data_IF_168212994415
#
_entry.id   IF_168212994415
#
_cell.length_a   1.000
_cell.length_b   1.000
_cell.length_c   1.000
_cell.angle_alpha   90.00
_cell.angle_beta   90.00
_cell.angle_gamma   90.00
#
_symmetry.space_group_name_H-M   'P 1'
#
loop_
_entity.id
_entity.type
_entity.pdbx_description
1 polymer ?
#
# COMPACT_ATOMS: atom_id res chain seq x y z
N UNK A 1 -22.37 7.47 51.55
CA UNK A 1 -22.24 8.47 50.41
C UNK A 1 -21.18 8.41 49.58
N UNK A 2 -19.93 9.07 49.94
CA UNK A 2 -18.43 9.24 50.01
C UNK A 2 -18.36 7.77 48.83
N UNK A 3 -18.37 6.29 49.69
CA UNK A 3 -17.97 5.19 49.02
C UNK A 3 -18.78 4.86 47.84
N UNK A 4 -20.02 5.88 47.26
CA UNK A 4 -20.80 4.93 46.06
C UNK A 4 -19.91 6.18 45.30
N UNK A 5 -19.94 7.37 45.72
CA UNK A 5 -19.26 8.32 44.45
C UNK A 5 -18.11 7.95 44.21
N UNK A 6 -17.30 7.63 44.58
CA UNK A 6 -15.89 6.90 44.38
C UNK A 6 -15.91 5.82 43.43
N UNK A 7 -16.92 4.58 43.67
CA UNK A 7 -17.46 3.57 42.92
C UNK A 7 -17.77 4.39 41.14
N UNK A 8 -18.80 5.42 41.20
CA UNK A 8 -19.18 5.52 39.64
C UNK A 8 -17.82 6.90 39.20
N UNK A 9 -16.55 6.96 39.69
CA UNK A 9 -16.16 8.01 39.39
C UNK A 9 -15.03 6.74 38.66
N UNK A 10 -14.71 6.05 39.86
CA UNK A 10 -13.87 4.69 39.01
C UNK A 10 -14.74 3.71 37.94
N UNK A 11 -15.98 3.76 37.53
CA UNK A 11 -16.61 3.19 36.65
C UNK A 11 -16.68 3.60 35.31
N UNK A 12 -16.67 5.47 35.78
CA UNK A 12 -16.67 6.26 34.20
C UNK A 12 -15.57 6.61 34.15
N UNK A 13 -14.15 6.25 34.63
CA UNK A 13 -12.37 6.49 34.16
C UNK A 13 -12.57 4.69 33.91
N UNK A 14 -13.26 3.68 34.42
CA UNK A 14 -12.85 2.53 33.06
C UNK A 14 -13.56 2.61 32.04
N UNK A 15 -14.78 2.76 32.06
CA UNK A 15 -15.33 2.94 30.64
C UNK A 15 -14.94 3.82 29.66
N UNK A 16 -14.30 4.67 30.14
CA UNK A 16 -13.61 5.88 29.56
C UNK A 16 -12.11 5.09 28.85
N UNK A 17 -11.14 4.39 29.71
CA UNK A 17 -10.17 3.85 29.28
C UNK A 17 -10.77 2.47 28.50
N UNK A 18 -11.74 1.84 28.50
CA UNK A 18 -12.37 0.38 27.40
C UNK A 18 -12.62 1.71 26.52
N UNK A 19 -12.94 2.43 26.09
CA UNK A 19 -13.93 3.38 24.69
C UNK A 19 -12.20 3.66 24.36
N UNK A 20 -11.35 4.48 24.69
CA UNK A 20 -9.79 4.30 24.84
C UNK A 20 -9.43 3.24 23.67
N UNK A 21 -9.71 1.96 24.12
CA UNK A 21 -9.07 1.23 23.92
C UNK A 21 -9.32 -0.33 22.91
N UNK A 22 -10.45 0.29 23.18
CA UNK A 22 -11.40 -0.58 21.68
C UNK A 22 -11.28 0.50 20.78
N UNK A 23 -11.32 1.62 20.60
CA UNK A 23 -11.52 2.72 19.32
C UNK A 23 -10.46 2.05 18.53
N UNK A 24 -9.03 1.93 19.02
CA UNK A 24 -8.23 2.16 18.02
C UNK A 24 -8.41 0.67 17.09
N UNK A 25 -9.00 -0.39 17.90
CA UNK A 25 -9.04 -1.89 17.33
C UNK A 25 -10.07 -1.76 15.94
N UNK A 26 -11.51 -1.13 16.79
CA UNK A 26 -12.53 -0.75 15.58
C UNK A 26 -11.88 0.11 14.40
N UNK A 27 -11.07 0.89 14.87
CA UNK A 27 -11.10 1.98 13.49
C UNK A 27 -9.83 1.63 12.75
N UNK A 28 -9.34 0.45 13.26
CA UNK A 28 -7.86 -0.08 12.54
C UNK A 28 -8.63 -1.11 11.27
N UNK A 29 -10.09 -1.76 11.90
CA UNK A 29 -10.26 -2.80 11.29
C UNK A 29 -11.20 -2.25 10.17
N UNK A 30 -11.81 -1.08 9.96
CA UNK A 30 -12.09 -0.09 10.07
C UNK A 30 -11.57 0.40 8.33
N UNK A 31 -10.36 0.74 8.98
CA UNK A 31 -8.91 0.83 8.29
C UNK A 31 -8.46 0.01 7.19
N UNK A 32 -8.36 -0.87 7.72
CA UNK A 32 -8.06 -2.25 6.62
C UNK A 32 -8.83 -2.57 6.07
N UNK A 33 -10.40 -2.78 6.30
CA UNK A 33 -11.71 -3.02 5.27
C UNK A 33 -11.60 -2.05 4.12
N UNK A 34 -11.47 -0.36 4.38
CA UNK A 34 -11.80 0.40 3.61
C UNK A 34 -10.65 0.81 2.30
N UNK A 35 -9.73 0.18 2.87
CA UNK A 35 -8.39 -0.28 2.49
C UNK A 35 -8.27 -1.79 1.33
N UNK A 36 -8.87 -2.16 1.87
CA UNK A 36 -9.08 -4.13 1.27
C UNK A 36 -10.52 -3.53 0.13
N UNK A 37 -11.10 -3.42 0.19
CA UNK A 37 -12.20 -2.75 -1.01
C UNK A 37 -11.53 -1.99 -1.82
N UNK A 38 -11.23 -0.57 -1.80
CA UNK A 38 -10.37 -0.03 -2.49
C UNK A 38 -9.54 -0.60 -3.04
N UNK A 39 -8.59 -1.32 -2.84
CA UNK A 39 -7.51 -2.31 -3.72
C UNK A 39 -7.83 -3.81 -4.35
N UNK A 40 -9.26 -4.03 -3.76
CA UNK A 40 -9.68 -5.50 -4.05
C UNK A 40 -8.53 -6.80 -3.63
N UNK A 41 -7.75 -6.35 -2.58
CA UNK A 41 -6.51 -6.90 -1.76
C UNK A 41 -6.64 -6.93 -0.73
N UNK A 42 -6.27 -7.96 0.47
CA UNK A 42 -6.54 -8.13 1.77
C UNK A 42 -5.24 -7.13 2.24
N UNK A 43 -5.39 -6.13 3.09
CA UNK A 43 -4.79 -5.00 3.90
C UNK A 43 -4.70 -5.79 5.42
N UNK A 44 -3.61 -5.73 5.74
CA UNK A 44 -3.28 -5.92 7.84
C UNK A 44 -2.46 -5.03 7.91
N UNK A 45 -2.95 -4.24 8.77
CA UNK A 45 -1.99 -3.31 9.82
C UNK A 45 -1.59 -4.09 11.06
N UNK A 46 -0.56 -3.88 11.74
CA UNK A 46 0.10 -4.04 12.53
C UNK A 46 -0.40 -3.42 13.94
N UNK A 47 0.28 -2.30 14.07
CA UNK A 47 -0.19 -0.72 14.69
C UNK A 47 -1.20 -0.17 14.17
N UNK A 48 -1.82 0.50 14.77
CA UNK A 48 -2.77 1.91 14.46
C UNK A 48 -3.21 2.64 15.65
N UNK A 49 -2.62 3.69 15.61
CA UNK A 49 -2.71 4.94 16.52
C UNK A 49 -3.00 5.88 16.30
N UNK A 50 -3.71 6.99 17.02
CA UNK A 50 -4.73 8.16 16.57
C UNK A 50 -4.08 9.32 17.74
N UNK A 51 -3.45 10.11 17.64
CA UNK A 51 -3.73 11.49 18.16
C UNK A 51 -5.07 12.38 17.76
N UNK A 52 -6.25 11.79 18.56
CA UNK A 52 -7.34 12.78 17.80
C UNK A 52 -7.10 14.25 17.98
N UNK A 53 -6.82 14.40 18.96
CA UNK A 53 -6.35 15.65 19.38
C UNK A 53 -5.54 16.95 18.93
N UNK A 54 -4.31 15.87 18.49
CA UNK A 54 -2.74 16.47 17.63
C UNK A 54 -2.84 16.11 16.28
N UNK A 55 -3.84 15.32 15.28
CA UNK A 55 -4.26 14.85 14.56
C UNK A 55 -3.25 13.87 13.52
N UNK A 56 -2.94 13.44 14.54
CA UNK A 56 -1.41 12.20 14.27
C UNK A 56 -2.03 11.16 13.81
N UNK A 57 -1.76 10.76 12.93
CA UNK A 57 -1.88 9.17 12.12
C UNK A 57 -0.69 8.49 12.66
N UNK A 58 -0.32 7.45 13.05
CA UNK A 58 0.77 6.28 12.95
C UNK A 58 0.31 4.77 12.93
N UNK A 59 0.94 4.13 11.74
CA UNK A 59 0.55 2.61 11.50
C UNK A 59 1.72 2.38 11.21
N UNK A 60 1.89 0.99 11.88
CA UNK A 60 3.28 0.62 11.83
C UNK A 60 2.72 -1.00 11.30
N UNK A 61 3.48 -1.61 10.30
CA UNK A 61 3.60 -2.90 9.50
C UNK A 61 2.11 -2.93 8.70
N UNK A 62 2.22 -2.30 7.42
CA UNK A 62 1.03 -2.22 6.92
C UNK A 62 1.59 -3.27 5.78
N UNK A 63 0.82 -4.71 5.58
CA UNK A 63 1.06 -5.36 4.71
C UNK A 63 0.05 -5.59 3.48
N UNK A 64 -0.05 -5.34 1.83
CA UNK A 64 -1.26 -5.68 1.12
C UNK A 64 -0.62 -6.79 0.52
N UNK A 65 -1.26 -8.05 0.19
CA UNK A 65 -1.67 -9.12 -0.33
C UNK A 65 -1.67 -8.68 -1.96
N UNK A 66 -1.13 -9.55 -2.29
CA UNK A 66 -1.00 -10.06 -3.70
C UNK A 66 -2.41 -10.59 -4.00
N UNK A 67 -3.40 -10.31 -5.21
CA UNK A 67 -4.64 -11.29 -5.61
C UNK A 67 -4.32 -11.97 -6.35
N UNK A 68 -3.95 -12.13 -7.61
CA UNK A 68 -3.32 -13.14 -8.63
C UNK A 68 -2.03 -14.32 -8.59
N UNK A 69 -1.35 -13.47 -7.44
CA UNK A 69 0.37 -13.83 -7.60
C UNK A 69 0.22 -14.25 -5.93
N UNK A 70 1.47 -14.84 -5.88
CA UNK A 70 2.09 -15.24 -3.89
C UNK A 70 2.75 -14.68 -2.63
N UNK A 71 2.28 -14.22 -2.04
CA UNK A 71 2.60 -13.69 -1.19
C UNK A 71 2.02 -12.48 -1.07
N UNK A 72 2.50 -11.26 -0.35
CA UNK A 72 2.58 -10.05 -0.53
C UNK A 72 2.94 -9.40 -1.55
N UNK A 73 2.44 -8.26 -2.27
CA UNK A 73 2.41 -7.20 -2.88
C UNK A 73 3.40 -6.15 -2.95
N UNK A 74 3.18 -5.17 -1.44
CA UNK A 74 3.46 -3.98 -0.72
C UNK A 74 3.48 -4.30 0.79
N UNK A 75 4.86 -4.46 1.31
CA UNK A 75 4.90 -3.90 2.79
C UNK A 75 5.00 -2.47 3.15
N UNK A 76 5.17 -1.65 4.11
CA UNK A 76 5.39 -0.90 4.41
C UNK A 76 5.34 -0.77 6.28
N UNK A 77 6.84 -0.55 6.55
CA UNK A 77 7.36 -0.51 7.87
C UNK A 77 6.23 0.41 8.60
N UNK A 78 6.70 1.93 8.18
CA UNK A 78 5.44 2.95 9.03
C UNK A 78 5.20 4.04 8.03
N UNK A 79 3.84 4.06 8.17
CA UNK A 79 3.04 5.04 7.62
C UNK A 79 2.73 6.24 8.80
N UNK A 80 3.08 7.54 8.92
CA UNK A 80 2.78 8.21 9.37
C UNK A 80 1.64 9.32 8.87
N UNK A 81 0.94 10.41 9.19
CA UNK A 81 -0.11 11.14 8.57
C UNK A 81 -0.42 12.37 9.57
N UNK A 82 0.12 13.55 9.35
CA UNK A 82 -0.35 14.86 10.09
C UNK A 82 -1.29 15.44 9.21
N UNK A 83 -2.36 15.15 10.11
CA UNK A 83 -3.84 16.12 9.66
C UNK A 83 -4.20 17.15 10.11
N UNK A 84 -4.70 18.31 9.79
CA UNK A 84 -5.28 19.34 10.57
C UNK A 84 -6.40 18.85 10.93
N UNK A 85 -6.65 18.30 12.18
CA UNK A 85 -8.03 17.39 13.13
C UNK A 85 -8.99 18.35 12.78
N UNK A 86 -9.35 19.81 12.99
CA UNK A 86 -10.18 21.08 12.52
C UNK A 86 -10.72 20.43 10.70
N UNK A 87 -10.06 20.15 9.94
CA UNK A 87 -10.60 20.19 8.71
C UNK A 87 -11.85 19.05 8.54
N UNK A 88 -11.55 17.95 9.58
CA UNK A 88 -12.83 16.88 9.32
C UNK A 88 -13.99 17.57 9.64
N UNK A 89 -14.43 18.72 9.94
CA UNK A 89 -15.42 19.17 10.00
C UNK A 89 -15.92 20.23 8.89
N UNK A 90 -14.78 20.45 7.83
CA UNK A 90 -14.91 21.77 6.83
C UNK A 90 -15.14 20.73 5.38
N UNK A 91 -15.58 21.34 4.29
CA UNK A 91 -16.09 20.67 2.99
C UNK A 91 -14.17 19.91 2.48
N UNK A 92 -13.35 20.37 2.92
CA UNK A 92 -12.00 19.87 2.71
C UNK A 92 -11.35 19.36 3.68
N UNK A 93 -10.50 17.80 4.19
CA UNK A 93 -9.69 17.15 4.67
C UNK A 93 -8.81 17.54 4.19
N UNK A 94 -7.58 18.60 5.16
CA UNK A 94 -6.33 19.07 5.30
C UNK A 94 -5.42 17.81 5.56
N UNK A 95 -4.36 17.75 4.69
CA UNK A 95 -3.19 16.82 5.53
C UNK A 95 -2.12 17.19 5.04
N UNK A 96 -1.58 17.96 6.26
CA UNK A 96 -0.23 18.26 5.75
C UNK A 96 0.86 17.21 5.22
N UNK A 97 1.22 16.65 5.88
CA UNK A 97 2.30 15.39 5.21
C UNK A 97 1.58 13.93 5.65
N UNK A 98 2.41 13.08 4.79
CA UNK A 98 2.06 11.89 4.76
C UNK A 98 3.75 11.25 4.67
N UNK A 99 4.17 10.43 5.62
CA UNK A 99 5.59 9.60 5.45
C UNK A 99 5.01 8.38 5.32
N UNK A 100 5.36 7.68 4.34
CA UNK A 100 5.78 5.92 4.15
C UNK A 100 7.16 5.67 4.49
N UNK A 101 7.65 4.95 4.81
CA UNK A 101 8.92 4.40 5.40
C UNK A 101 9.09 2.93 5.64
N UNK A 102 10.16 2.37 4.93
CA UNK A 102 10.57 1.55 4.88
C UNK A 102 9.83 0.37 3.69
N UNK A 103 9.53 1.34 2.53
CA UNK A 103 8.45 0.44 1.95
C UNK A 103 9.71 -0.94 0.70
N UNK A 104 8.39 -2.00 0.86
CA UNK A 104 8.95 -3.18 0.46
C UNK A 104 8.19 -3.44 -1.01
N UNK A 105 8.51 -3.74 -2.33
CA UNK A 105 7.47 -3.96 -2.89
C UNK A 105 7.87 -5.21 -3.15
N UNK A 106 7.08 -6.17 -3.46
CA UNK A 106 7.25 -7.60 -4.41
C UNK A 106 6.44 -7.29 -5.80
N UNK A 107 7.77 -7.13 -7.10
CA UNK A 107 7.35 -7.38 -7.80
C UNK A 107 7.27 -8.83 -8.72
N UNK A 108 6.34 -9.37 -9.00
CA UNK A 108 5.96 -10.63 -10.09
C UNK A 108 5.59 -10.42 -11.41
N UNK A 109 6.42 -11.60 -12.33
CA UNK A 109 6.44 -10.99 -13.35
C UNK A 109 6.06 -12.34 -14.00
N UNK A 110 5.65 -13.11 -14.78
CA UNK A 110 5.71 -13.99 -15.82
C UNK A 110 6.67 -13.35 -17.11
N UNK A 111 7.63 -14.51 -17.73
CA UNK A 111 8.63 -14.14 -18.37
C UNK A 111 7.75 -14.68 -19.86
N UNK A 112 7.04 -15.42 -19.57
CA UNK A 112 6.54 -15.73 -21.31
C UNK A 112 4.90 -14.86 -21.57
N UNK A 113 4.72 -13.95 -20.48
CA UNK A 113 3.95 -13.36 -20.49
C UNK A 113 4.12 -12.04 -19.79
N UNK A 114 5.29 -11.06 -20.01
CA UNK A 114 5.64 -9.77 -19.41
C UNK A 114 4.07 -8.85 -19.34
N UNK A 115 3.52 -9.22 -20.20
CA UNK A 115 1.88 -8.38 -19.42
C UNK A 115 1.39 -8.94 -18.43
N UNK A 116 1.39 -10.00 -18.20
CA UNK A 116 1.15 -10.41 -16.78
C UNK A 116 1.94 -10.15 -15.66
N UNK A 117 1.77 -9.47 -15.06
CA UNK A 117 3.00 -9.10 -13.96
C UNK A 117 1.54 -8.47 -12.52
N UNK A 118 1.84 -8.65 -11.49
CA UNK A 118 0.90 -8.05 -10.11
C UNK A 118 0.54 -6.44 -9.83
N UNK A 119 1.58 -6.02 -10.64
CA UNK A 119 1.28 -4.62 -11.00
C UNK A 119 0.25 -4.23 -12.01
N UNK A 120 -0.07 -4.78 -13.25
CA UNK A 120 -0.97 -4.44 -13.92
C UNK A 120 -2.51 -4.65 -13.19
N UNK A 121 -1.92 -6.31 -13.04
CA UNK A 121 -3.48 -6.51 -11.93
C UNK A 121 -3.91 -5.47 -10.93
N UNK A 122 -2.97 -4.83 -9.84
CA UNK A 122 -3.44 -3.49 -9.12
C UNK A 122 -3.87 -2.47 -10.68
N UNK A 123 -3.12 -2.34 -11.59
CA UNK A 123 -3.07 -1.16 -12.22
C UNK A 123 -4.97 -1.11 -12.73
N UNK A 124 -5.56 -2.54 -13.41
CA UNK A 124 -6.79 -2.97 -13.74
C UNK A 124 -7.49 -2.96 -12.73
N UNK A 125 -6.95 -2.95 -11.59
CA UNK A 125 -8.30 -2.92 -10.07
C UNK A 125 -8.74 -1.59 -10.06
N UNK A 126 -7.49 -0.65 -10.46
CA UNK A 126 -7.98 0.87 -9.73
C UNK A 126 -8.38 1.69 -11.31
N UNK A 127 -8.34 1.27 -12.32
CA UNK A 127 -9.02 1.74 -13.37
C UNK A 127 -10.33 0.85 -13.80
N UNK A 128 -10.74 0.10 -13.30
CA UNK A 128 -12.20 -0.42 -13.44
C UNK A 128 -13.38 0.63 -12.72
N UNK A 129 -13.94 1.67 -13.48
CA UNK A 129 -14.89 2.24 -13.55
C UNK A 129 -16.25 1.72 -12.26
N UNK A 130 -16.47 0.66 -12.84
CA UNK A 130 -17.92 0.01 -12.11
C UNK A 130 -17.75 -0.81 -10.49
N UNK A 131 -16.72 0.38 -10.14
CA UNK A 131 -16.44 -0.23 -8.45
C UNK A 131 -16.58 1.08 -7.11
N UNK A 132 -17.50 2.17 -8.05
CA UNK A 132 -18.10 3.78 -7.66
C UNK A 132 -19.47 3.85 -8.05
N UNK A 133 -20.09 3.27 -7.25
CA UNK A 133 -21.52 4.14 -7.77
C UNK A 133 -21.75 3.99 -6.00
N UNK A 134 -21.32 4.03 -5.58
CA UNK A 134 -21.19 5.30 -4.13
C UNK A 134 -21.46 6.77 -4.53
N UNK A 135 -22.60 7.48 -4.65
CA UNK A 135 -22.79 8.58 -4.17
C UNK A 135 -21.38 9.59 -4.14
N UNK A 136 -21.50 10.81 -5.28
CA UNK A 136 -20.17 11.06 -4.58
C UNK A 136 -20.17 11.89 -3.64
N UNK A 137 -19.01 11.15 -3.11
CA UNK A 137 -18.34 12.04 -1.80
C UNK A 137 -18.14 13.59 -2.09
N UNK A 138 -19.00 13.69 -1.03
CA UNK A 138 -18.90 15.45 -0.92
C UNK A 138 -17.92 16.11 -0.36
N UNK A 139 -16.92 15.24 0.49
CA UNK A 139 -15.29 15.58 0.98
C UNK A 139 -14.16 15.61 0.40
N UNK A 140 -14.12 16.61 -0.01
CA UNK A 140 -12.54 17.06 -0.35
C UNK A 140 -11.42 16.37 0.20
N UNK A 141 -10.14 16.03 -0.42
CA UNK A 141 -9.02 15.68 0.04
C UNK A 141 -8.05 16.65 -0.39
N UNK A 142 -6.97 17.40 0.28
CA UNK A 142 -5.95 17.50 -0.11
C UNK A 142 -4.76 17.33 0.83
N UNK A 143 -3.61 17.05 0.10
CA UNK A 143 -2.23 16.43 0.81
C UNK A 143 -0.89 17.36 0.50
N UNK A 144 -0.52 18.42 1.61
CA UNK A 144 0.48 19.32 0.99
C UNK A 144 1.80 18.59 0.47
N UNK A 145 2.07 17.05 1.50
CA UNK A 145 3.27 16.30 0.96
C UNK A 145 2.88 14.85 0.99
N UNK A 146 3.56 14.44 0.42
CA UNK A 146 3.83 12.78 0.61
C UNK A 146 5.30 11.99 -0.18
N UNK A 147 5.80 11.81 1.52
CA UNK A 147 7.06 11.55 1.49
C UNK A 147 6.81 9.88 1.36
N UNK A 148 7.80 8.95 0.38
CA UNK A 148 8.11 7.75 0.16
C UNK A 148 9.36 7.55 0.50
N UNK A 149 9.81 6.75 1.65
CA UNK A 149 11.15 6.83 1.79
C UNK A 149 11.67 5.16 2.09
N UNK A 150 13.43 4.67 2.12
CA UNK A 150 13.68 3.65 1.65
C UNK A 150 13.37 2.60 1.19
N UNK A 151 12.82 2.80 -0.43
CA UNK A 151 12.02 1.74 -1.15
C UNK A 151 12.83 0.57 -1.55
N UNK A 152 12.43 -0.27 -1.43
CA UNK A 152 13.24 -1.70 -2.13
C UNK A 152 12.67 -2.42 -2.56
N UNK A 153 12.80 -3.11 -3.50
CA UNK A 153 11.98 -3.73 -4.64
C UNK A 153 12.49 -5.29 -4.94
N UNK A 154 11.89 -6.21 -4.79
CA UNK A 154 12.15 -7.41 -5.23
C UNK A 154 11.28 -7.67 -6.15
N UNK A 155 12.24 -8.13 -7.54
CA UNK A 155 11.43 -8.51 -8.36
C UNK A 155 11.81 -10.08 -8.88
N UNK A 156 11.10 -11.07 -9.00
CA UNK A 156 10.60 -12.41 -8.90
C UNK A 156 10.38 -12.98 -10.09
N UNK A 157 10.90 -13.53 -10.84
CA UNK A 157 10.56 -14.64 -11.86
C UNK A 157 10.24 -16.45 -11.05
N UNK A 158 9.13 -16.64 -10.95
CA UNK A 158 8.81 -17.68 -10.80
C UNK A 158 9.34 -18.99 -11.98
N UNK A 159 9.39 -19.07 -13.28
CA UNK A 159 9.80 -19.09 -14.02
C UNK A 159 11.44 -19.49 -14.39
N UNK A 160 11.87 -18.75 -13.98
CA UNK A 160 13.45 -18.39 -14.14
C UNK A 160 14.11 -18.51 -12.31
N UNK A 161 13.35 -19.27 -11.35
CA UNK A 161 13.69 -19.33 -9.96
C UNK A 161 14.85 -18.29 -10.02
N UNK A 162 14.49 -16.53 -9.91
CA UNK A 162 14.83 -15.46 -9.92
C UNK A 162 14.67 -14.32 -9.03
N UNK A 163 15.38 -13.97 -8.24
CA UNK A 163 14.80 -13.00 -7.46
C UNK A 163 16.13 -11.88 -7.27
N UNK A 164 15.95 -10.36 -7.87
CA UNK A 164 16.26 -9.55 -7.53
C UNK A 164 16.39 -8.30 -6.86
N UNK A 165 17.31 -8.03 -6.09
CA UNK A 165 16.52 -6.85 -5.30
C UNK A 165 16.90 -5.21 -6.13
N UNK A 166 16.46 -4.33 -6.04
CA UNK A 166 16.48 -2.96 -6.31
C UNK A 166 16.13 -1.76 -5.53
N UNK A 167 17.16 -0.96 -5.09
CA UNK A 167 16.94 0.10 -3.81
C UNK A 167 16.52 1.22 -4.58
N UNK A 168 15.38 1.55 -4.78
CA UNK A 168 14.65 2.82 -5.80
C UNK A 168 15.13 4.37 -4.50
N UNK A 169 15.10 5.24 -5.22
CA UNK A 169 15.48 6.75 -4.75
C UNK A 169 14.15 6.90 -3.68
N UNK A 170 14.33 7.55 -2.67
CA UNK A 170 13.70 8.36 -2.37
C UNK A 170 12.24 9.35 -3.21
N UNK A 171 11.04 9.08 -3.08
CA UNK A 171 10.07 10.47 -3.68
C UNK A 171 9.50 11.11 -3.04
N UNK A 172 9.18 12.44 -3.33
CA UNK A 172 8.19 13.25 -2.65
C UNK A 172 7.74 13.78 -3.59
N UNK A 173 5.93 13.96 -2.98
CA UNK A 173 5.11 14.68 -3.85
C UNK A 173 4.58 15.96 -2.94
N UNK A 174 3.86 16.82 -3.99
CA UNK A 174 3.20 18.01 -3.63
C UNK A 174 1.68 18.18 -4.21
N UNK A 175 0.92 18.73 -3.18
CA UNK A 175 -0.45 19.37 -3.65
C UNK A 175 -1.01 17.98 -4.01
N UNK A 176 -1.64 17.05 -3.72
CA UNK A 176 -2.23 15.80 -3.96
C UNK A 176 -3.69 15.82 -3.49
N UNK A 177 -4.68 15.34 -4.03
CA UNK A 177 -5.53 14.98 -3.79
C UNK A 177 -7.30 15.31 -4.78
N UNK A 178 -8.48 15.51 -4.32
CA UNK A 178 -9.37 16.06 -5.75
C UNK A 178 -9.90 17.41 -5.21
N UNK A 179 -9.51 18.19 -5.20
CA UNK A 179 -9.88 19.53 -4.92
C UNK A 179 -8.92 20.22 -6.30
N UNK A 180 -9.95 21.56 -6.95
CA UNK A 180 -9.50 22.00 -8.38
C UNK A 180 -8.24 22.08 -8.59
N UNK A 181 -7.05 22.47 -7.95
CA UNK A 181 -6.07 23.12 -8.39
C UNK A 181 -4.94 21.55 -7.54
N UNK A 182 -5.33 20.78 -7.23
CA UNK A 182 -4.75 19.38 -6.79
C UNK A 182 -4.26 18.37 -7.75
N UNK A 183 -3.49 18.15 -7.35
CA UNK A 183 -2.75 16.66 -8.60
C UNK A 183 -3.77 15.31 -8.02
N UNK A 184 -4.53 15.13 -8.87
CA UNK A 184 -5.05 14.15 -8.67
C UNK A 184 -4.48 12.30 -7.70
N UNK A 185 -5.01 12.02 -7.22
CA UNK A 185 -3.85 10.89 -6.25
C UNK A 185 -4.39 9.64 -7.64
N UNK A 186 -4.98 9.47 -8.46
CA UNK A 186 -5.60 8.26 -9.43
C UNK A 186 -4.65 8.85 -10.41
N UNK A 187 -4.37 9.94 -10.66
CA UNK A 187 -2.75 10.35 -11.83
C UNK A 187 -1.42 9.99 -11.10
N UNK A 188 -1.09 10.27 -9.49
CA UNK A 188 -0.42 9.98 -8.77
C UNK A 188 0.27 8.15 -8.77
N UNK A 189 -0.96 7.60 -8.72
CA UNK A 189 -0.69 6.02 -8.53
C UNK A 189 -0.20 5.79 -9.48
N UNK A 190 -0.23 6.24 -11.43
CA UNK A 190 -0.20 5.65 -12.33
C UNK A 190 1.54 6.31 -12.57
N UNK A 191 1.73 7.22 -11.75
CA UNK A 191 2.70 7.65 -12.11
C UNK A 191 3.86 6.67 -11.31
N UNK A 192 3.34 6.61 -10.28
CA UNK A 192 4.58 5.58 -8.99
C UNK A 192 4.36 4.22 -10.13
N UNK A 193 3.35 3.86 -10.19
CA UNK A 193 3.47 2.48 -10.72
C UNK A 193 4.49 2.35 -12.25
N UNK A 194 4.22 3.48 -13.00
CA UNK A 194 5.12 3.59 -14.07
C UNK A 194 6.77 3.76 -13.63
N UNK A 195 7.13 4.88 -12.48
CA UNK A 195 8.50 4.75 -12.06
C UNK A 195 9.02 3.74 -11.55
N UNK A 196 8.45 2.63 -10.45
CA UNK A 196 8.64 1.95 -10.38
C UNK A 196 9.01 0.92 -11.32
N UNK A 197 8.06 0.83 -12.32
CA UNK A 197 8.27 -0.07 -13.33
C UNK A 197 9.25 0.08 -14.25
N UNK A 198 9.49 1.60 -14.76
CA UNK A 198 10.43 1.74 -15.56
C UNK A 198 11.96 1.80 -14.67
N UNK A 199 12.18 1.49 -13.23
CA UNK A 199 13.52 1.18 -12.22
C UNK A 199 13.73 0.24 -12.39
N UNK A 200 12.49 -0.70 -12.19
CA UNK A 200 12.81 -2.22 -12.45
C UNK A 200 13.28 -2.77 -13.99
N UNK A 201 12.66 -1.89 -14.74
CA UNK A 201 13.10 -2.45 -16.46
C UNK A 201 14.60 -1.77 -16.75
N UNK A 202 15.11 -0.87 -15.74
CA UNK A 202 16.32 -0.27 -16.68
C UNK A 202 17.71 -0.96 -15.43
N UNK A 203 17.39 -1.11 -14.06
CA UNK A 203 17.94 -2.21 -13.89
C UNK A 203 18.09 -3.65 -13.90
N UNK A 204 16.65 -4.17 -13.89
CA UNK A 204 17.24 -5.39 -14.81
C UNK A 204 17.74 -5.53 -16.10
N UNK A 205 17.58 -4.39 -16.36
CA UNK A 205 18.77 -4.67 -18.13
C UNK A 205 20.06 -4.33 -18.08
N UNK A 206 20.59 -3.62 -16.71
CA UNK A 206 21.89 -3.18 -16.91
C UNK A 206 22.82 -3.92 -15.34
N UNK A 207 22.02 -4.88 -14.56
CA UNK A 207 22.86 -5.26 -14.04
C UNK A 207 22.72 -7.45 -13.60
N UNK A 208 23.38 -8.17 -13.97
CA UNK A 208 23.70 -9.02 -13.35
C UNK A 208 22.33 -10.13 -13.54
N UNK A 209 21.37 -10.04 -15.06
CA UNK A 209 21.28 -11.75 -15.31
C UNK A 209 21.89 -11.98 -16.58
N UNK A 210 22.54 -12.28 -16.43
CA UNK A 210 23.40 -13.40 -17.76
C UNK A 210 22.53 -13.83 -18.26
N UNK A 211 23.01 -13.14 -19.62
CA UNK A 211 22.08 -13.67 -21.23
C UNK A 211 21.91 -15.06 -20.84
N UNK A 212 23.24 -15.67 -20.80
CA UNK A 212 23.54 -17.24 -20.70
C UNK A 212 22.51 -17.89 -19.87
N UNK A 213 22.44 -17.52 -18.44
CA UNK A 213 21.52 -17.71 -17.47
C UNK A 213 20.16 -17.89 -17.70
N UNK A 214 19.52 -16.79 -18.72
CA UNK A 214 18.05 -16.81 -19.01
C UNK A 214 18.53 -17.86 -19.86
N UNK A 215 19.02 -17.93 -20.98
CA UNK A 215 18.74 -18.87 -21.98
C UNK A 215 18.86 -20.43 -21.24
N UNK A 216 19.49 -20.41 -20.78
CA UNK A 216 19.72 -21.58 -20.05
C UNK A 216 18.63 -22.65 -19.09
N UNK A 217 18.49 -21.29 -18.30
CA UNK A 217 16.95 -21.88 -17.85
C UNK A 217 15.55 -22.15 -18.70
N UNK A 218 15.55 -21.00 -19.62
CA UNK A 218 14.36 -21.22 -20.67
C UNK A 218 14.49 -22.58 -21.53
N UNK A 219 15.80 -22.95 -21.78
CA UNK A 219 16.15 -24.27 -22.27
C UNK A 219 15.76 -25.29 -21.55
N UNK A 220 16.21 -25.46 -20.37
CA UNK A 220 16.20 -26.11 -19.34
C UNK A 220 14.59 -26.48 -18.70
N UNK A 221 13.50 -25.69 -18.73
CA UNK A 221 12.10 -24.99 -18.55
C UNK A 221 11.57 -26.11 -20.16
N UNK A 222 11.81 -25.70 -21.53
CA UNK A 222 11.63 -26.32 -22.40
C UNK A 222 11.57 -27.75 -22.60
N UNK A 223 12.71 -28.34 -21.71
CA UNK A 223 13.46 -29.65 -22.30
C UNK A 223 12.47 -30.18 -21.54
N UNK A 224 11.71 -30.16 -19.50
CA UNK A 224 11.20 -30.55 -19.21
C UNK A 224 9.87 -30.84 -19.07
N UNK A 225 9.53 -29.46 -20.00
CA UNK A 225 7.57 -29.64 -20.40
C UNK A 225 7.54 -30.75 -21.48
N UNK A 226 9.02 -30.50 -22.46
CA UNK A 226 8.61 -31.68 -23.34
C UNK A 226 8.54 -32.94 -23.10
N UNK A 227 9.82 -33.43 -22.19
CA UNK A 227 9.99 -34.73 -21.54
C UNK A 227 8.37 -35.08 -21.08
N UNK A 228 7.53 -34.24 -20.48
CA UNK A 228 5.75 -34.55 -20.12
C UNK A 228 5.13 -34.58 -20.66
N UNK A 229 5.46 -34.37 -21.81
CA UNK A 229 4.26 -34.54 -23.52
C UNK A 229 4.46 -35.93 -23.93
N UNK A 230 5.93 -36.65 -23.57
CA UNK A 230 6.07 -37.32 -24.28
C UNK A 230 6.33 -38.46 -23.62
N UNK A 231 5.91 -38.47 -22.37
CA UNK A 231 5.33 -39.59 -21.36
C UNK A 231 3.88 -39.48 -21.13
#
# INVERSE_FOLDING_TARGET
MKKFLIFTVCLIVTLCICIIIFRDLIVKKTFEGILSNNLNRVVEIGSFDVGYLSGEVNLEKIEINNKDFPGKLLIIDKAFAQLDALSFYGETIEIENILLDGVRVNYFSDISNRASNNFNSLKKTLENKNRSNSKPDSKKFLIEQLDIKNINVSATSAELNLTQKVKLNDMKFTNLGNTKDSKSYRILTREIIEIVNSEIKSKIKIGDIDEEMIKDKIKEGLKNKLKKLLK
#
